data_IF_499284978792
#
_entry.id   IF_499284978792
#
_cell.length_a   1.000
_cell.length_b   1.000
_cell.length_c   1.000
_cell.angle_alpha   90.00
_cell.angle_beta   90.00
_cell.angle_gamma   90.00
#
_symmetry.space_group_name_H-M   'P 1'
#
loop_
_entity.id
_entity.type
_entity.pdbx_description
1 polymer ?
#
# COMPACT_ATOMS: atom_id res chain seq x y z
N UNK A 1 -9.38 -7.98 -20.39
CA UNK A 1 -10.90 -7.80 -20.39
C UNK A 1 -11.09 -7.29 -21.77
N UNK A 2 -10.63 -6.09 -22.99
CA UNK A 2 -11.62 -6.03 -24.24
C UNK A 2 -11.28 -7.36 -24.64
N UNK A 3 -10.01 -8.47 -25.00
CA UNK A 3 -9.87 -8.84 -25.78
C UNK A 3 -10.69 -10.41 -25.28
N UNK A 4 -10.75 -10.59 -24.14
CA UNK A 4 -11.73 -11.96 -23.99
C UNK A 4 -13.15 -11.72 -24.25
N UNK A 5 -13.73 -10.12 -24.18
CA UNK A 5 -15.09 -9.67 -24.89
C UNK A 5 -15.17 -10.25 -26.39
N UNK A 6 -14.12 -9.55 -27.00
CA UNK A 6 -13.67 -9.59 -28.55
C UNK A 6 -13.91 -11.48 -28.99
N UNK A 7 -13.46 -11.89 -28.27
CA UNK A 7 -13.26 -13.38 -28.58
C UNK A 7 -14.75 -14.09 -28.34
N UNK A 8 -15.39 -13.98 -26.95
CA UNK A 8 -16.59 -14.09 -26.83
C UNK A 8 -17.96 -13.87 -27.97
N UNK A 9 -17.68 -12.40 -28.54
CA UNK A 9 -18.32 -11.90 -29.32
C UNK A 9 -18.30 -12.88 -30.47
N UNK A 10 -16.98 -12.74 -31.17
CA UNK A 10 -16.54 -13.58 -31.84
C UNK A 10 -17.34 -15.10 -31.91
N UNK A 11 -17.22 -15.82 -31.17
CA UNK A 11 -17.53 -17.31 -30.50
C UNK A 11 -19.17 -16.86 -30.55
N UNK A 12 -19.66 -16.42 -30.45
CA UNK A 12 -21.11 -16.05 -30.18
C UNK A 12 -21.76 -16.17 -31.57
N UNK A 13 -21.00 -15.23 -32.25
CA UNK A 13 -21.54 -15.01 -33.81
C UNK A 13 -21.24 -16.29 -34.53
N UNK A 14 -20.31 -16.89 -34.45
CA UNK A 14 -19.96 -18.15 -35.21
C UNK A 14 -20.99 -19.33 -34.64
N UNK A 15 -21.20 -19.11 -33.36
CA UNK A 15 -22.13 -20.54 -32.83
C UNK A 15 -23.41 -20.30 -33.13
N UNK A 16 -23.91 -18.98 -33.25
CA UNK A 16 -25.48 -18.84 -34.10
C UNK A 16 -25.24 -19.25 -35.43
N UNK A 17 -24.50 -18.81 -36.52
CA UNK A 17 -24.42 -19.34 -38.07
C UNK A 17 -24.36 -20.76 -37.86
N UNK A 18 -23.19 -21.80 -36.95
CA UNK A 18 -23.02 -22.76 -37.07
C UNK A 18 -24.75 -23.97 -36.28
N UNK A 19 -25.04 -23.26 -35.68
CA UNK A 19 -26.30 -23.50 -35.24
C UNK A 19 -27.09 -24.06 -36.19
N UNK A 20 -27.18 -22.68 -37.13
CA UNK A 20 -28.64 -22.55 -37.88
C UNK A 20 -27.93 -23.72 -39.21
N UNK A 21 -26.99 -23.65 -39.72
CA UNK A 21 -26.22 -24.23 -40.45
C UNK A 21 -26.73 -25.84 -39.71
N UNK A 22 -26.63 -26.68 -38.71
CA UNK A 22 -26.43 -27.76 -38.02
C UNK A 22 -27.95 -28.25 -37.81
N UNK A 23 -29.20 -27.37 -37.25
CA UNK A 23 -30.08 -27.76 -37.85
C UNK A 23 -30.87 -27.99 -38.93
N UNK A 24 -30.64 -26.89 -40.16
CA UNK A 24 -30.74 -27.27 -41.53
C UNK A 24 -30.41 -28.97 -41.83
N UNK A 25 -29.33 -29.07 -41.85
CA UNK A 25 -28.39 -30.22 -42.06
C UNK A 25 -28.86 -31.65 -41.65
N UNK A 26 -29.08 -31.21 -40.21
CA UNK A 26 -29.94 -32.65 -39.44
C UNK A 26 -31.45 -32.46 -39.53
N UNK A 27 -32.32 -32.03 -40.71
CA UNK A 27 -33.25 -32.37 -41.21
C UNK A 27 -33.33 -32.71 -42.22
N UNK A 28 -32.55 -32.59 -43.05
CA UNK A 28 -32.04 -33.31 -44.44
C UNK A 28 -31.40 -34.49 -44.41
N UNK A 29 -30.36 -34.70 -43.30
CA UNK A 29 -29.65 -35.62 -42.68
C UNK A 29 -31.01 -36.83 -42.41
N UNK A 30 -31.87 -36.46 -41.42
CA UNK A 30 -33.05 -37.11 -41.12
C UNK A 30 -33.88 -37.58 -42.19
N UNK A 31 -34.06 -36.56 -43.59
CA UNK A 31 -35.15 -37.13 -44.58
C UNK A 31 -34.69 -37.38 -45.45
N UNK A 32 -33.17 -37.90 -45.51
CA UNK A 32 -32.53 -38.94 -46.56
C UNK A 32 -31.50 -39.59 -46.04
N UNK A 33 -31.90 -40.20 -45.08
CA UNK A 33 -30.87 -41.60 -44.39
C UNK A 33 -29.81 -42.36 -44.82
N UNK A 34 -30.17 -42.37 -46.50
CA UNK A 34 -29.52 -43.09 -47.56
C UNK A 34 -28.35 -42.41 -47.61
N UNK A 35 -28.32 -41.68 -47.85
CA UNK A 35 -27.43 -40.32 -48.58
C UNK A 35 -26.61 -40.22 -47.78
N UNK A 36 -25.19 -40.61 -48.01
CA UNK A 36 -24.05 -40.59 -48.04
C UNK A 36 -23.60 -39.50 -47.56
N UNK A 37 -23.89 -38.39 -48.95
CA UNK A 37 -23.15 -36.84 -49.03
C UNK A 37 -23.80 -36.51 -47.54
N UNK A 38 -25.33 -36.53 -47.43
CA UNK A 38 -25.94 -35.45 -46.08
C UNK A 38 -25.41 -36.15 -44.93
N UNK A 39 -25.14 -37.07 -44.55
CA UNK A 39 -24.41 -38.19 -43.64
C UNK A 39 -23.29 -37.13 -43.90
N UNK A 40 -22.48 -36.85 -44.56
CA UNK A 40 -20.85 -36.59 -44.69
C UNK A 40 -21.18 -35.26 -43.76
N UNK A 41 -21.83 -34.20 -44.58
CA UNK A 41 -22.49 -32.55 -44.59
C UNK A 41 -22.52 -32.46 -42.90
N UNK A 42 -23.06 -33.44 -42.37
CA UNK A 42 -24.19 -33.45 -41.22
C UNK A 42 -23.21 -33.55 -40.08
N UNK A 43 -21.84 -34.60 -40.31
CA UNK A 43 -21.13 -34.90 -39.28
C UNK A 43 -19.88 -33.62 -39.36
N UNK A 44 -19.76 -33.08 -40.29
CA UNK A 44 -19.00 -31.70 -40.91
C UNK A 44 -19.91 -30.54 -39.77
N UNK A 45 -21.50 -30.41 -40.18
CA UNK A 45 -21.37 -29.26 -38.92
C UNK A 45 -21.37 -29.80 -37.35
N UNK A 46 -21.81 -30.96 -37.04
CA UNK A 46 -21.50 -31.27 -35.80
C UNK A 46 -20.34 -31.05 -35.10
N UNK A 47 -19.41 -31.51 -35.74
CA UNK A 47 -17.91 -30.75 -35.81
C UNK A 47 -17.45 -29.60 -35.39
N UNK A 48 -18.50 -28.84 -36.03
CA UNK A 48 -17.90 -27.53 -36.00
C UNK A 48 -18.61 -26.87 -35.00
N UNK A 49 -19.91 -27.39 -34.55
CA UNK A 49 -20.15 -26.96 -33.17
C UNK A 49 -19.73 -27.64 -32.17
N UNK A 50 -19.20 -28.57 -31.76
CA UNK A 50 -18.19 -29.03 -31.22
C UNK A 50 -16.56 -28.73 -30.72
N UNK A 51 -16.41 -27.82 -32.14
CA UNK A 51 -15.11 -27.28 -31.86
C UNK A 51 -14.89 -25.62 -31.47
N UNK A 52 -16.60 -25.32 -31.42
CA UNK A 52 -17.28 -23.68 -30.74
C UNK A 52 -16.77 -24.18 -29.61
N UNK A 53 -18.05 -25.36 -28.83
CA UNK A 53 -17.74 -25.49 -27.24
C UNK A 53 -16.62 -26.06 -27.22
N UNK A 54 -15.63 -26.76 -27.70
CA UNK A 54 -14.21 -26.46 -27.51
C UNK A 54 -13.70 -24.86 -27.05
N UNK A 55 -13.75 -24.08 -27.88
CA UNK A 55 -13.22 -22.97 -28.12
C UNK A 55 -13.32 -22.49 -26.92
N UNK A 56 -15.18 -22.13 -25.99
CA UNK A 56 -15.47 -21.75 -25.12
C UNK A 56 -15.32 -22.29 -24.08
N UNK A 57 -15.11 -23.16 -23.70
CA UNK A 57 -14.63 -23.93 -22.47
C UNK A 57 -12.93 -23.14 -22.29
N UNK A 58 -12.09 -23.91 -23.62
CA UNK A 58 -10.68 -23.07 -23.29
C UNK A 58 -11.16 -21.60 -22.92
N UNK A 59 -11.68 -20.71 -23.26
CA UNK A 59 -12.07 -19.47 -23.50
C UNK A 59 -12.47 -19.09 -21.70
N UNK A 60 -13.11 -20.02 -20.87
CA UNK A 60 -13.68 -20.05 -19.86
C UNK A 60 -12.51 -20.22 -18.61
N UNK A 61 -11.71 -21.43 -18.62
CA UNK A 61 -10.59 -21.77 -18.73
C UNK A 61 -9.35 -20.81 -18.65
N UNK A 62 -9.22 -20.12 -19.29
CA UNK A 62 -8.54 -18.67 -19.48
C UNK A 62 -8.40 -17.56 -18.82
N UNK A 63 -10.25 -17.38 -18.67
CA UNK A 63 -10.82 -16.24 -18.11
C UNK A 63 -10.48 -16.79 -16.08
N UNK A 64 -10.69 -18.00 -15.82
CA UNK A 64 -10.56 -18.32 -14.46
C UNK A 64 -8.92 -18.53 -14.12
N UNK A 65 -8.07 -19.03 -14.74
CA UNK A 65 -6.83 -18.70 -14.51
C UNK A 65 -6.31 -16.78 -14.43
N UNK A 66 -6.86 -16.32 -15.37
CA UNK A 66 -6.33 -14.98 -15.24
C UNK A 66 -7.47 -13.92 -13.59
N UNK A 67 -8.24 -15.16 -13.40
CA UNK A 67 -8.47 -14.41 -12.35
C UNK A 67 -8.38 -14.34 -10.75
N UNK A 68 -7.74 -15.89 -10.71
CA UNK A 68 -6.82 -16.17 -10.00
C UNK A 68 -5.28 -15.68 -10.10
N UNK A 69 -4.85 -15.49 -11.18
CA UNK A 69 -3.61 -14.71 -10.85
C UNK A 69 -3.94 -13.38 -10.22
N UNK A 70 -5.10 -12.78 -11.09
CA UNK A 70 -5.14 -11.43 -10.27
C UNK A 70 -5.08 -11.33 -8.79
N UNK A 71 -6.36 -12.17 -8.52
CA UNK A 71 -6.42 -12.45 -6.81
C UNK A 71 -5.05 -12.62 -5.89
N UNK A 72 -4.06 -13.37 -6.73
CA UNK A 72 -2.17 -13.94 -5.85
C UNK A 72 -2.10 -12.66 -6.18
N UNK A 73 -2.23 -11.73 -6.96
CA UNK A 73 -1.17 -10.02 -7.25
C UNK A 73 -1.97 -9.30 -6.16
N UNK A 74 -2.77 -8.97 -5.93
CA UNK A 74 -3.88 -8.18 -5.33
C UNK A 74 -3.49 -8.59 -3.63
N UNK A 75 -3.36 -9.89 -2.93
CA UNK A 75 -2.96 -10.27 -1.84
C UNK A 75 -1.73 -10.15 -1.78
N UNK A 76 -0.85 -10.27 -2.80
CA UNK A 76 0.82 -9.89 -2.41
C UNK A 76 0.86 -8.43 -2.12
N UNK A 77 0.09 -7.97 -2.88
CA UNK A 77 0.29 -5.98 -3.07
C UNK A 77 0.02 -5.60 -1.90
N UNK A 78 -1.53 -6.31 -1.20
CA UNK A 78 -2.20 -5.86 0.31
C UNK A 78 -1.07 -6.05 0.94
N UNK A 79 -0.44 -7.02 0.95
CA UNK A 79 1.29 -7.37 2.03
C UNK A 79 1.94 -6.56 2.22
N UNK A 80 2.53 -6.48 0.89
CA UNK A 80 3.50 -5.11 0.77
C UNK A 80 2.75 -3.47 0.99
N UNK A 81 1.81 -3.11 0.65
CA UNK A 81 1.58 -2.19 1.49
C UNK A 81 1.10 -1.79 3.31
N UNK A 82 0.59 -2.87 3.19
CA UNK A 82 0.85 -3.35 5.15
C UNK A 82 2.19 -2.59 5.48
N UNK A 83 3.54 -3.68 4.62
CA UNK A 83 4.69 -3.89 5.14
C UNK A 83 5.14 -1.95 5.08
N UNK A 84 5.00 -1.32 4.06
CA UNK A 84 5.36 -0.16 4.01
C UNK A 84 4.70 0.55 4.85
N UNK A 85 3.17 0.52 5.04
CA UNK A 85 2.92 1.50 6.25
C UNK A 85 3.40 0.96 7.83
N UNK A 86 3.58 -0.12 7.78
CA UNK A 86 4.36 -0.44 9.14
C UNK A 86 5.58 0.49 9.42
N UNK A 87 6.40 0.19 8.21
CA UNK A 87 7.72 1.16 8.49
C UNK A 87 7.49 2.56 8.26
N UNK A 88 6.29 2.80 7.77
CA UNK A 88 6.38 4.54 7.80
C UNK A 88 5.74 4.79 9.32
N UNK A 89 4.61 4.13 9.76
CA UNK A 89 4.14 4.55 11.31
C UNK A 89 5.97 4.57 11.91
N UNK A 90 6.60 3.44 12.00
CA UNK A 90 7.93 3.23 12.67
C UNK A 90 8.76 4.39 12.72
N UNK A 91 9.11 5.08 11.03
CA UNK A 91 9.88 6.37 10.78
C UNK A 91 9.21 7.31 11.32
N UNK A 92 7.73 7.61 11.35
CA UNK A 92 7.20 8.50 11.75
C UNK A 92 7.32 8.61 13.57
N UNK A 93 7.22 7.60 14.07
CA UNK A 93 8.10 7.22 15.56
C UNK A 93 8.92 7.71 15.86
N UNK A 94 10.05 7.39 15.44
CA UNK A 94 11.47 7.46 15.22
C UNK A 94 11.52 9.02 14.80
N UNK A 95 11.18 9.36 14.28
CA UNK A 95 11.39 11.31 13.70
C UNK A 95 10.68 11.91 14.82
N UNK A 96 9.36 11.62 15.64
CA UNK A 96 8.98 12.39 16.55
C UNK A 96 10.01 11.95 18.02
N UNK A 97 10.45 11.10 18.10
CA UNK A 97 11.08 10.62 19.43
C UNK A 97 12.66 11.16 19.19
N UNK A 98 12.81 11.69 18.38
CA UNK A 98 14.06 12.25 17.52
C UNK A 98 13.86 13.63 18.51
N UNK A 99 13.18 14.53 17.86
CA UNK A 99 12.58 16.03 17.92
C UNK A 99 11.87 15.83 19.48
N UNK A 100 11.62 15.06 20.05
CA UNK A 100 11.09 15.54 21.50
C UNK A 100 13.04 15.11 22.32
N UNK A 101 13.56 13.86 21.89
CA UNK A 101 14.71 14.26 22.26
C UNK A 101 15.74 15.75 22.25
N UNK A 102 15.44 16.28 21.24
CA UNK A 102 15.94 17.59 20.86
C UNK A 102 15.49 18.55 21.62
N UNK A 103 14.31 19.32 21.90
CA UNK A 103 13.66 19.90 22.41
C UNK A 103 13.78 19.85 23.66
N UNK A 104 14.41 18.35 24.04
CA UNK A 104 14.87 18.09 25.77
C UNK A 104 15.88 18.61 25.74
N UNK A 105 17.18 18.33 25.50
CA UNK A 105 18.28 18.69 25.10
C UNK A 105 18.67 20.38 25.13
N UNK A 106 17.18 20.99 24.52
CA UNK A 106 17.88 22.65 24.26
C UNK A 106 17.31 22.84 25.61
N UNK A 107 16.15 22.53 26.13
CA UNK A 107 15.53 23.08 27.43
C UNK A 107 16.43 22.38 28.54
N UNK A 108 17.10 21.60 28.36
CA UNK A 108 17.97 21.26 29.70
C UNK A 108 19.42 22.29 29.58
N UNK A 109 20.03 22.60 28.09
CA UNK A 109 21.30 23.67 27.85
C UNK A 109 20.54 25.15 28.48
N UNK A 110 19.21 25.31 28.21
CA UNK A 110 18.95 26.96 28.67
C UNK A 110 18.90 26.97 30.32
N UNK A 111 17.99 25.66 30.68
CA UNK A 111 17.98 25.81 32.40
C UNK A 111 19.22 25.82 32.83
N UNK A 112 20.43 24.78 32.23
CA UNK A 112 21.78 25.07 33.00
C UNK A 112 22.64 26.29 32.73
N UNK A 113 21.91 27.04 31.81
CA UNK A 113 23.28 28.48 31.88
C UNK A 113 22.07 29.25 32.82
N UNK A 114 20.81 29.32 32.91
CA UNK A 114 20.52 29.96 33.84
C UNK A 114 20.56 30.08 35.33
N UNK A 115 20.92 28.46 35.56
CA UNK A 115 21.50 28.44 36.98
C UNK A 115 22.58 28.57 37.08
N UNK A 116 23.37 28.73 36.06
CA UNK A 116 24.75 29.26 36.14
C UNK A 116 24.95 30.70 36.27
N UNK A 117 24.33 31.50 35.56
CA UNK A 117 24.35 33.07 35.36
C UNK A 117 23.39 33.24 37.12
N UNK A 118 22.36 32.67 37.61
CA UNK A 118 21.67 32.80 38.97
C UNK A 118 22.89 32.54 39.73
N UNK A 119 23.74 31.57 39.67
CA UNK A 119 24.86 31.01 40.88
C UNK A 119 25.87 32.27 40.74
N UNK A 120 26.72 33.00 39.48
CA UNK A 120 27.47 33.59 39.60
C UNK A 120 26.89 34.90 39.84
N UNK A 121 26.02 35.45 39.92
CA UNK A 121 25.33 36.50 40.58
C UNK A 121 25.20 36.65 41.76
N UNK A 122 24.58 35.54 42.54
CA UNK A 122 24.46 35.31 43.88
C UNK A 122 26.00 35.08 44.35
N UNK A 123 26.68 34.86 43.80
CA UNK A 123 28.54 34.71 44.15
C UNK A 123 28.84 35.65 44.36
N UNK A 124 29.25 36.60 43.05
CA UNK A 124 29.32 38.23 43.33
C UNK A 124 28.81 39.21 44.30
N UNK A 125 27.26 38.88 44.64
CA UNK A 125 26.73 39.66 45.76
C UNK A 125 26.95 39.21 46.85
N UNK A 126 26.97 38.10 47.32
CA UNK A 126 27.77 37.36 48.68
C UNK A 126 28.97 38.10 48.66
N UNK A 127 30.01 37.79 47.31
CA UNK A 127 31.56 38.55 47.90
C UNK A 127 31.25 39.92 48.25
N UNK A 128 30.41 41.00 47.34
CA UNK A 128 30.51 42.48 47.76
C UNK A 128 29.73 42.40 49.03
N UNK A 129 28.51 41.78 49.26
CA UNK A 129 27.87 41.71 50.91
C UNK A 129 29.06 41.87 52.01
N UNK A 130 30.06 40.41 51.83
CA UNK A 130 31.27 40.29 52.66
C UNK A 130 32.11 41.68 52.40
N UNK A 131 32.34 42.30 51.54
CA UNK A 131 33.51 43.52 51.69
C UNK A 131 32.19 44.43 52.75
N UNK A 132 31.27 44.68 51.93
CA UNK A 132 30.56 45.72 52.79
C UNK A 132 30.68 45.68 54.08
N UNK A 133 30.08 44.37 54.75
CA UNK A 133 30.15 43.88 56.27
C UNK A 133 31.30 44.65 56.96
N UNK A 134 32.25 44.12 56.48
CA UNK A 134 33.85 43.83 56.76
C UNK A 134 33.97 45.76 57.70
N UNK A 135 33.86 46.70 55.95
CA UNK A 135 34.32 47.88 55.94
C UNK A 135 32.99 48.89 57.32
N UNK A 136 31.94 48.36 57.28
CA UNK A 136 31.29 48.70 58.54
C UNK A 136 31.63 48.11 59.61
N UNK A 137 32.38 47.08 60.05
CA UNK A 137 33.38 46.56 61.23
C UNK A 137 34.47 47.44 61.41
N UNK A 138 35.03 47.38 60.63
CA UNK A 138 35.82 48.81 60.06
C UNK A 138 36.39 49.39 61.28
N UNK A 139 34.85 49.95 60.41
CA UNK A 139 34.87 51.77 60.51
C UNK A 139 34.02 52.11 62.20
N UNK A 140 32.76 50.99 62.66
CA UNK A 140 32.68 51.28 64.10
C UNK A 140 33.88 50.96 64.88
N UNK A 141 34.63 49.49 64.58
CA UNK A 141 35.73 49.48 65.77
C UNK A 141 36.53 50.60 65.65
N UNK A 142 37.26 51.34 64.41
CA UNK A 142 38.12 52.22 64.78
C UNK A 142 37.26 53.96 64.73
N UNK A 143 36.07 54.02 64.85
CA UNK A 143 35.40 55.07 65.54
C UNK A 143 35.56 55.59 66.62
N UNK A 144 35.66 54.05 67.28
CA UNK A 144 35.86 54.38 69.07
C UNK A 144 37.25 54.69 69.32
N UNK A 145 38.31 55.06 68.49
CA UNK A 145 39.53 55.23 69.34
C UNK A 145 39.53 56.55 69.12
N UNK A 146 38.76 57.76 68.40
CA UNK A 146 39.69 58.79 68.39
C UNK A 146 38.19 59.62 68.64
#
# INVERSE_FOLDING_TARGET
MNQYKIQLDALKESYSSALENFHNTFIIHHTNPDSVEYSQIYSQEEGQIRAILGSLFSLQNSIEQSIESFNKQISILDEKVKIEKDANENLHKKVRDKKGAARGSIGMILESQDSYDYQRIKNITLFIGDIILLYFIYSIAFAKEN
#
